data_IF_935811461389
#
_entry.id   IF_935811461389
#
_cell.length_a   1.000
_cell.length_b   1.000
_cell.length_c   1.000
_cell.angle_alpha   90.00
_cell.angle_beta   90.00
_cell.angle_gamma   90.00
#
_symmetry.space_group_name_H-M   'P 1'
#
loop_
_entity.id
_entity.type
_entity.pdbx_description
1 polymer ?
#
# COMPACT_ATOMS: atom_id res chain seq x y z
N UNK A 1 -38.70 -15.11 -46.55
CA UNK A 1 -38.46 -15.31 -45.01
C UNK A 1 -37.10 -16.51 -44.87
N UNK A 2 -36.37 -16.14 -43.99
CA UNK A 2 -35.33 -16.81 -43.46
C UNK A 2 -34.21 -16.90 -44.70
N UNK A 3 -32.73 -16.51 -44.24
CA UNK A 3 -32.35 -17.10 -42.83
C UNK A 3 -31.07 -16.00 -42.75
N UNK A 4 -30.69 -15.15 -42.57
CA UNK A 4 -29.16 -13.97 -42.16
C UNK A 4 -28.70 -15.04 -41.51
N UNK A 5 -27.50 -15.17 -41.78
CA UNK A 5 -26.62 -16.72 -40.94
C UNK A 5 -25.31 -15.41 -39.91
N UNK A 6 -26.18 -15.69 -38.33
CA UNK A 6 -24.81 -14.22 -37.96
C UNK A 6 -23.66 -15.19 -37.20
N UNK A 7 -22.92 -15.49 -37.97
CA UNK A 7 -21.71 -16.19 -37.53
C UNK A 7 -20.16 -14.96 -37.37
N UNK A 8 -20.51 -13.94 -37.53
CA UNK A 8 -19.46 -13.09 -37.28
C UNK A 8 -19.19 -12.30 -36.08
N UNK A 9 -20.52 -11.87 -35.72
CA UNK A 9 -20.40 -10.98 -34.47
C UNK A 9 -20.76 -10.94 -33.29
N UNK A 10 -20.13 -12.52 -33.18
CA UNK A 10 -20.50 -12.91 -31.40
C UNK A 10 -19.07 -12.83 -30.70
N UNK A 11 -17.91 -12.72 -31.02
CA UNK A 11 -16.57 -12.77 -30.79
C UNK A 11 -15.94 -11.47 -30.53
N UNK A 12 -16.42 -10.54 -29.85
CA UNK A 12 -15.53 -9.27 -29.32
C UNK A 12 -16.46 -8.56 -28.34
N UNK A 13 -16.93 -9.08 -27.01
CA UNK A 13 -17.29 -8.78 -26.08
C UNK A 13 -16.69 -9.40 -24.91
N UNK A 14 -15.69 -10.47 -25.01
CA UNK A 14 -15.02 -11.10 -24.11
C UNK A 14 -13.50 -10.66 -23.28
N UNK A 15 -13.20 -9.19 -23.69
CA UNK A 15 -11.84 -9.02 -23.42
C UNK A 15 -11.91 -7.41 -22.67
N UNK A 16 -12.93 -7.14 -22.19
CA UNK A 16 -13.25 -5.97 -21.11
C UNK A 16 -13.81 -6.94 -19.85
N UNK A 17 -12.99 -7.35 -19.30
CA UNK A 17 -13.17 -8.11 -17.84
C UNK A 17 -11.81 -8.00 -16.44
N UNK A 18 -10.71 -7.80 -16.81
CA UNK A 18 -9.71 -8.30 -15.74
C UNK A 18 -8.29 -7.28 -16.02
N UNK A 19 -9.54 -5.70 -15.44
CA UNK A 19 -8.55 -4.89 -15.10
C UNK A 19 -8.64 -5.24 -13.38
N UNK A 20 -7.62 -6.48 -13.21
CA UNK A 20 -7.93 -6.78 -11.74
C UNK A 20 -7.35 -6.09 -10.76
N UNK A 21 -7.83 -6.13 -9.28
CA UNK A 21 -7.70 -5.54 -7.93
C UNK A 21 -5.90 -5.76 -7.68
N UNK A 22 -4.77 -5.32 -8.87
CA UNK A 22 -3.51 -5.64 -8.47
C UNK A 22 -3.44 -4.06 -7.81
N UNK A 23 -2.49 -3.18 -6.95
CA UNK A 23 -1.79 -2.14 -6.92
C UNK A 23 -1.31 -2.02 -8.64
N UNK A 24 -0.84 -0.79 -8.88
CA UNK A 24 -0.46 -0.57 -10.06
C UNK A 24 1.16 -0.02 -10.15
N UNK A 25 1.51 -0.80 -11.09
CA UNK A 25 3.07 -1.06 -11.60
C UNK A 25 3.71 0.36 -11.02
N UNK A 26 4.54 0.63 -10.04
CA UNK A 26 5.12 1.68 -10.00
C UNK A 26 6.85 1.32 -9.72
N UNK A 27 7.97 2.28 -10.36
CA UNK A 27 8.88 1.94 -10.49
C UNK A 27 9.90 2.96 -9.56
N UNK A 28 10.67 2.82 -8.76
CA UNK A 28 11.46 3.58 -7.80
C UNK A 28 12.74 4.33 -8.74
N UNK A 29 12.52 5.53 -8.62
CA UNK A 29 13.70 6.35 -8.96
C UNK A 29 14.80 7.04 -8.16
N UNK A 30 14.89 6.87 -6.72
CA UNK A 30 15.64 7.10 -5.58
C UNK A 30 16.79 6.60 -5.35
N UNK A 31 17.59 6.69 -5.62
CA UNK A 31 18.40 5.61 -5.18
C UNK A 31 18.97 5.41 -3.64
N UNK A 32 18.29 6.64 -2.64
CA UNK A 32 18.54 6.29 -0.96
C UNK A 32 17.59 4.88 -1.17
N UNK A 33 16.24 4.70 -1.81
CA UNK A 33 15.79 3.71 -1.56
C UNK A 33 16.42 2.27 -2.11
N UNK A 34 17.09 2.49 -3.13
CA UNK A 34 17.83 1.05 -3.77
C UNK A 34 19.35 0.76 -2.86
N UNK A 35 19.65 1.76 -2.37
CA UNK A 35 20.80 1.69 -1.61
C UNK A 35 20.95 1.12 0.22
N UNK A 36 19.61 1.35 0.89
CA UNK A 36 19.59 1.01 1.97
C UNK A 36 17.91 -0.09 2.33
N UNK A 37 18.28 -0.51 3.23
CA UNK A 37 17.01 -1.69 3.63
C UNK A 37 15.77 -0.82 4.08
N UNK A 38 14.56 -1.14 3.90
CA UNK A 38 13.56 -0.31 4.27
C UNK A 38 13.15 0.22 5.46
N UNK A 39 13.81 -0.50 6.49
CA UNK A 39 13.94 -0.13 7.76
C UNK A 39 14.77 0.78 8.40
N UNK A 40 15.63 0.76 7.32
CA UNK A 40 16.82 1.47 8.00
C UNK A 40 16.75 3.60 8.17
N UNK A 41 17.37 3.56 9.60
CA UNK A 41 16.99 4.87 9.58
C UNK A 41 17.47 6.12 8.62
N UNK A 42 18.45 6.09 7.48
CA UNK A 42 18.48 6.45 5.78
C UNK A 42 16.97 6.63 5.65
N UNK A 43 16.58 5.44 4.85
CA UNK A 43 15.61 4.69 4.24
C UNK A 43 14.35 6.01 4.52
N UNK A 44 13.98 5.36 6.58
CA UNK A 44 12.74 6.13 6.84
C UNK A 44 13.04 7.91 6.51
N UNK A 45 14.46 8.09 6.65
CA UNK A 45 14.30 9.67 6.68
C UNK A 45 13.68 10.05 5.27
N UNK A 46 14.36 9.25 4.26
CA UNK A 46 14.08 9.71 2.71
C UNK A 46 12.43 9.53 2.69
N UNK A 47 11.87 8.67 3.00
CA UNK A 47 10.64 8.19 2.80
C UNK A 47 9.58 9.37 3.69
N UNK A 48 10.30 9.89 5.06
CA UNK A 48 9.44 11.04 5.80
C UNK A 48 9.53 12.42 4.47
N UNK A 49 10.90 12.35 4.13
CA UNK A 49 10.78 13.64 3.38
C UNK A 49 9.93 13.86 1.87
N UNK A 50 10.15 12.93 1.32
CA UNK A 50 9.56 12.09 0.77
C UNK A 50 7.48 12.32 0.49
N UNK A 51 7.03 11.97 1.73
CA UNK A 51 5.53 12.25 2.21
C UNK A 51 5.26 13.47 2.69
N UNK A 52 5.85 14.41 3.44
CA UNK A 52 5.95 15.70 3.50
C UNK A 52 6.24 16.36 2.46
N UNK A 53 6.78 16.27 1.09
CA UNK A 53 7.00 17.14 0.36
C UNK A 53 5.59 16.51 -0.56
N UNK A 54 5.13 15.44 -0.62
CA UNK A 54 3.99 14.91 -1.69
C UNK A 54 2.57 15.35 -0.96
N UNK A 55 2.53 14.89 0.26
CA UNK A 55 1.56 15.04 0.78
C UNK A 55 0.48 13.83 0.99
N UNK A 56 0.15 13.64 2.24
CA UNK A 56 -0.36 11.93 2.38
C UNK A 56 -1.19 11.86 1.37
N UNK A 57 -2.43 12.65 1.40
CA UNK A 57 -3.61 12.66 0.67
C UNK A 57 -3.59 12.48 -0.63
N UNK A 58 -2.37 13.22 -1.40
CA UNK A 58 -1.59 12.95 -2.63
C UNK A 58 -0.90 11.33 -2.70
N UNK A 59 -1.38 10.15 -1.78
CA UNK A 59 -0.37 9.11 -1.73
C UNK A 59 -1.45 8.09 -1.83
N UNK A 60 -1.28 6.86 -2.50
CA UNK A 60 -2.06 5.48 -2.00
C UNK A 60 -1.14 4.77 -1.49
N UNK A 61 -1.78 3.72 -0.56
CA UNK A 61 -1.55 2.58 0.08
C UNK A 61 -2.36 1.57 0.03
N UNK A 62 -0.99 0.04 -0.44
CA UNK A 62 -1.51 -1.28 -0.59
C UNK A 62 -0.72 -2.08 0.54
N UNK A 63 -2.06 -2.68 0.70
CA UNK A 63 -1.28 -4.01 2.61
C UNK A 63 -0.43 -4.62 1.58
N UNK A 64 1.30 -5.01 1.85
CA UNK A 64 1.81 -5.86 1.54
C UNK A 64 1.71 -7.28 2.51
N UNK A 65 2.52 -6.78 3.70
CA UNK A 65 2.62 -7.60 4.80
C UNK A 65 2.10 -7.76 6.14
N UNK A 66 2.37 -8.19 6.75
CA UNK A 66 2.07 -8.14 8.56
C UNK A 66 3.60 -8.70 9.21
N UNK A 67 3.79 -7.64 10.28
CA UNK A 67 4.99 -8.24 10.92
C UNK A 67 4.72 -7.88 12.35
N UNK A 68 5.62 -8.54 13.20
CA UNK A 68 5.46 -8.98 14.63
C UNK A 68 7.32 -8.41 15.14
N UNK A 69 7.62 -7.56 15.58
CA UNK A 69 8.95 -7.00 16.05
C UNK A 69 8.78 -6.29 17.16
N UNK A 70 9.60 -7.22 18.56
CA UNK A 70 10.18 -7.09 19.52
C UNK A 70 8.73 -6.44 20.20
N UNK A 71 7.98 -7.32 20.21
CA UNK A 71 6.43 -7.15 21.09
C UNK A 71 5.86 -5.96 20.37
N UNK A 72 6.06 -5.36 19.18
CA UNK A 72 5.02 -4.87 18.89
C UNK A 72 4.80 -5.70 17.54
N UNK A 73 3.09 -4.70 16.66
CA UNK A 73 3.00 -4.73 15.61
C UNK A 73 2.72 -3.88 14.50
N UNK A 74 3.03 -3.91 13.05
CA UNK A 74 3.40 -3.40 11.96
C UNK A 74 2.63 -3.96 11.03
N UNK A 75 2.17 -3.31 9.94
CA UNK A 75 1.42 -3.45 8.54
C UNK A 75 2.66 -3.02 8.10
N UNK A 76 3.21 -3.54 7.18
CA UNK A 76 4.14 -2.96 5.82
C UNK A 76 3.09 -2.57 4.56
N UNK A 77 3.66 -1.48 4.09
CA UNK A 77 2.96 -1.13 3.07
C UNK A 77 3.27 -0.31 1.75
N UNK A 78 3.12 -0.78 0.61
CA UNK A 78 3.30 -0.37 -0.80
C UNK A 78 2.57 1.34 -0.97
N UNK A 79 3.31 2.24 -0.62
CA UNK A 79 3.46 3.75 -1.03
C UNK A 79 3.44 4.37 -1.76
N UNK A 80 2.24 4.89 -2.95
CA UNK A 80 2.51 5.40 -4.85
C UNK A 80 2.18 6.88 -4.27
N UNK A 81 2.88 7.58 -5.27
CA UNK A 81 2.05 8.78 -5.53
C UNK A 81 3.10 8.93 -6.96
N UNK A 82 3.01 9.93 -7.41
CA UNK A 82 3.68 10.74 -8.73
C UNK A 82 4.83 10.21 -8.93
N UNK A 83 5.85 10.62 -7.72
CA UNK A 83 6.99 10.67 -7.69
C UNK A 83 7.33 9.76 -6.29
N UNK A 84 6.61 8.90 -5.89
CA UNK A 84 6.52 7.86 -5.08
C UNK A 84 6.39 6.70 -5.31
N UNK A 85 7.84 5.61 -5.36
CA UNK A 85 7.28 4.08 -4.99
C UNK A 85 8.12 3.23 -3.75
N UNK A 86 7.67 3.41 -2.91
CA UNK A 86 8.21 2.49 -2.06
C UNK A 86 7.51 1.87 -1.08
N UNK A 87 8.54 1.21 0.60
CA UNK A 87 7.65 0.68 1.33
C UNK A 87 7.79 1.42 2.68
N UNK A 88 6.65 1.68 3.18
CA UNK A 88 6.54 1.88 4.78
C UNK A 88 6.08 0.68 5.44
N UNK A 89 6.91 0.97 6.78
CA UNK A 89 6.37 0.18 8.14
C UNK A 89 5.57 1.14 9.21
N UNK A 90 4.01 0.76 9.35
CA UNK A 90 3.54 1.19 10.38
C UNK A 90 3.00 0.61 11.26
N UNK A 91 3.39 1.43 12.36
CA UNK A 91 2.93 0.47 13.46
C UNK A 91 1.74 0.85 13.89
N UNK A 92 0.95 -0.57 14.62
CA UNK A 92 -0.90 -0.19 14.73
C UNK A 92 -0.88 -0.57 16.09
N UNK A 93 -1.33 0.02 16.84
CA UNK A 93 -2.01 -0.10 18.26
C UNK A 93 -3.10 -0.41 18.19
N UNK A 94 -3.82 0.39 17.93
CA UNK A 94 -5.42 -0.11 17.55
C UNK A 94 -5.70 -0.57 16.21
N UNK A 95 -6.23 -1.76 16.58
CA UNK A 95 -7.03 -2.52 15.36
C UNK A 95 -8.25 -2.75 14.87
N UNK A 96 -8.95 -1.90 15.40
CA UNK A 96 -10.41 -2.27 15.72
C UNK A 96 -10.98 -1.78 14.36
N UNK A 97 -10.39 -1.32 13.67
CA UNK A 97 -10.73 -0.85 12.03
C UNK A 97 -10.13 -1.97 11.02
N UNK A 98 -9.32 -2.85 11.03
CA UNK A 98 -7.95 -3.64 10.55
C UNK A 98 -7.82 -4.77 11.32
N UNK A 99 -8.71 -5.28 12.12
CA UNK A 99 -8.85 -6.38 12.88
C UNK A 99 -8.86 -7.72 12.14
N UNK A 100 -9.50 -8.11 11.08
CA UNK A 100 -9.18 -8.84 10.18
C UNK A 100 -7.90 -8.87 9.82
N UNK A 101 -7.06 -7.92 9.29
CA UNK A 101 -5.55 -8.04 8.74
C UNK A 101 -4.90 -9.15 9.91
N UNK A 102 -4.95 -8.33 11.36
CA UNK A 102 -4.36 -8.89 12.39
C UNK A 102 -5.05 -10.42 12.61
N UNK A 103 -6.14 -10.41 12.76
CA UNK A 103 -6.69 -12.42 12.89
C UNK A 103 -5.83 -13.14 11.95
N UNK A 104 -5.48 -12.73 10.84
CA UNK A 104 -5.25 -13.74 10.11
C UNK A 104 -4.00 -13.58 9.25
N UNK A 105 -2.92 -12.91 10.00
CA UNK A 105 -1.78 -12.25 10.28
C UNK A 105 -1.31 -11.59 8.96
N UNK A 106 -2.36 -10.92 8.32
CA UNK A 106 -1.79 -10.60 6.76
C UNK A 106 -2.29 -11.34 5.67
N UNK A 107 -2.84 -12.99 5.82
CA UNK A 107 -3.18 -13.55 4.78
C UNK A 107 -4.35 -13.24 4.47
N UNK A 108 -4.60 -13.13 2.99
CA UNK A 108 -5.78 -13.12 2.43
C UNK A 108 -5.31 -11.16 1.74
N UNK A 109 -4.63 -10.39 2.87
CA UNK A 109 -5.09 -9.05 2.45
C UNK A 109 -3.75 -8.34 1.47
N UNK A 110 -2.76 -9.33 1.29
CA UNK A 110 -1.60 -9.09 -0.16
C UNK A 110 -2.41 -8.08 -1.29
N UNK A 111 -1.76 -7.32 -1.38
CA UNK A 111 -2.35 -6.46 -2.21
C UNK A 111 -3.61 -5.05 -2.07
N UNK A 112 -4.54 -5.56 -1.43
CA UNK A 112 -5.38 -4.97 -0.64
C UNK A 112 -5.04 -3.69 -0.57
N UNK A 113 -5.90 -2.36 -1.47
CA UNK A 113 -5.64 -1.30 -1.42
C UNK A 113 -6.18 -0.97 0.16
N UNK A 114 -5.15 -0.14 0.67
CA UNK A 114 -5.38 0.39 1.79
C UNK A 114 -6.36 1.85 2.16
N UNK A 115 -7.12 2.18 1.68
CA UNK A 115 -8.28 3.39 0.95
C UNK A 115 -8.06 4.15 1.81
N UNK A 116 -7.59 5.43 1.73
CA UNK A 116 -7.83 6.91 3.13
C UNK A 116 -6.58 6.66 4.38
N UNK A 117 -5.82 5.31 4.17
CA UNK A 117 -5.06 5.15 5.90
C UNK A 117 -4.75 6.61 5.86
N UNK A 118 -4.40 7.13 7.06
CA UNK A 118 -3.62 8.02 7.78
C UNK A 118 -2.78 7.26 8.93
N UNK A 119 -1.53 7.82 8.91
CA UNK A 119 -0.77 8.16 10.31
C UNK A 119 -0.02 8.96 10.62
N UNK A 120 -0.12 9.13 11.73
CA UNK A 120 1.21 10.09 12.88
C UNK A 120 2.59 9.97 12.37
N UNK A 121 3.33 11.02 12.43
CA UNK A 121 5.18 11.03 12.36
C UNK A 121 5.56 10.68 13.75
N UNK A 122 6.05 9.84 14.34
CA UNK A 122 6.77 9.98 15.41
C UNK A 122 8.12 9.76 15.48
N UNK A 123 8.75 10.57 15.94
CA UNK A 123 10.12 10.98 16.16
C UNK A 123 10.63 10.49 17.68
N UNK A 124 11.41 9.25 17.67
CA UNK A 124 11.86 9.08 19.55
C UNK A 124 13.29 9.91 20.01
N UNK A 125 13.39 9.84 20.73
CA UNK A 125 14.57 10.75 21.72
C UNK A 125 15.99 10.12 20.76
N UNK A 126 16.05 9.49 19.91
CA UNK A 126 17.26 8.86 19.16
C UNK A 126 17.11 9.20 17.81
N UNK A 127 16.38 10.33 17.52
CA UNK A 127 15.51 10.83 16.14
C UNK A 127 15.15 9.83 15.03
N UNK A 128 14.71 8.88 15.45
CA UNK A 128 14.72 7.68 14.78
C UNK A 128 13.00 8.22 14.39
N UNK A 129 12.65 7.99 12.68
CA UNK A 129 11.13 8.08 12.86
C UNK A 129 10.69 7.02 12.85
N UNK A 130 8.67 7.31 13.05
CA UNK A 130 8.03 6.18 12.79
C UNK A 130 6.81 6.12 12.37
N UNK A 131 6.52 5.16 11.57
CA UNK A 131 4.70 5.92 10.91
C UNK A 131 3.96 4.99 11.57
N UNK A 132 2.78 5.85 12.69
CA UNK A 132 2.30 4.92 13.73
C UNK A 132 0.64 5.56 13.03
N UNK A 133 -0.15 4.31 13.05
CA UNK A 133 -1.44 4.17 12.37
C UNK A 133 -2.58 4.69 13.46
N UNK A 134 -3.64 6.02 12.53
CA UNK A 134 -4.27 6.41 13.06
C UNK A 134 -5.32 6.20 12.82
N UNK A 135 -6.08 6.30 11.58
CA UNK A 135 -7.35 5.57 10.69
C UNK A 135 -7.48 4.83 8.88
N UNK A 136 -8.31 4.58 8.74
CA UNK A 136 -8.29 4.03 7.26
C UNK A 136 -9.86 4.49 7.16
N UNK A 137 -10.71 4.46 5.69
CA UNK A 137 -11.75 4.56 5.78
C UNK A 137 -12.48 3.13 5.17
N UNK A 138 -11.46 2.49 4.10
CA UNK A 138 -12.06 1.34 3.96
C UNK A 138 -10.47 0.37 3.39
N UNK A 139 -10.80 -1.41 3.25
CA UNK A 139 -10.21 -2.03 2.76
C UNK A 139 -10.58 -2.40 1.43
N UNK A 140 -9.98 -2.18 0.26
CA UNK A 140 -10.79 -2.88 -0.88
C UNK A 140 -9.51 -3.91 -1.29
N UNK A 141 -10.37 -5.15 -1.51
CA UNK A 141 -9.97 -6.38 -2.16
C UNK A 141 -10.69 -6.91 -3.36
#
# INVERSE_FOLDING_TARGET
>A
MKLIRPSIFLYLFIIIGIHSCNRPVCENTNAIFDMNEFNSPEYKTELFNQIQNIGQNNLSYWFDSYVRENDREYIVVNIQGETLCAKGMIRVEDWNKIEGIKNVEGKGYSGAELAGLRFSIEKDLSDNIELVYADINQIID
#
